data_IF_737225035830
#
_entry.id   IF_737225035830
#
_cell.length_a   1.000
_cell.length_b   1.000
_cell.length_c   1.000
_cell.angle_alpha   90.00
_cell.angle_beta   90.00
_cell.angle_gamma   90.00
#
_symmetry.space_group_name_H-M   'P 1'
#
loop_
_entity.id
_entity.type
_entity.pdbx_description
1 polymer ?
#
# COMPACT_ATOMS: atom_id res chain seq x y z
N UNK A 1 -6.52 -11.59 -17.63
CA UNK A 1 -6.80 -11.27 -19.03
C UNK A 1 -8.07 -10.30 -19.13
N UNK A 2 -8.87 -9.59 -17.76
CA UNK A 2 -9.22 -8.41 -18.25
C UNK A 2 -8.80 -7.54 -17.30
N UNK A 3 -8.00 -7.21 -16.74
CA UNK A 3 -7.00 -5.98 -16.07
C UNK A 3 -7.69 -5.75 -15.09
N UNK A 4 -8.17 -6.75 -14.43
CA UNK A 4 -9.14 -6.53 -13.02
C UNK A 4 -8.51 -6.11 -11.62
N UNK A 5 -7.92 -5.27 -11.77
CA UNK A 5 -7.16 -4.59 -10.92
C UNK A 5 -7.13 -3.40 -10.27
N UNK A 6 -6.41 -3.16 -9.03
CA UNK A 6 -6.23 -1.44 -8.40
C UNK A 6 -4.95 -1.45 -7.61
N UNK A 7 -4.10 -0.70 -7.91
CA UNK A 7 -2.81 -0.40 -7.04
C UNK A 7 -2.63 0.87 -6.58
N UNK A 8 -1.52 0.96 -5.97
CA UNK A 8 -0.95 2.04 -5.47
C UNK A 8 0.26 2.46 -5.59
N UNK A 9 0.55 3.34 -5.62
CA UNK A 9 1.82 3.93 -5.63
C UNK A 9 2.65 5.09 -4.51
N UNK A 10 3.10 4.30 -3.52
CA UNK A 10 3.83 4.51 -1.95
C UNK A 10 5.12 5.24 -2.30
N UNK A 11 5.44 5.97 -1.13
CA UNK A 11 6.91 6.23 -0.78
C UNK A 11 7.12 5.69 0.24
N UNK A 12 8.67 5.25 0.38
CA UNK A 12 9.43 5.47 1.76
C UNK A 12 10.53 6.48 1.94
N UNK A 13 10.68 7.20 2.63
CA UNK A 13 12.24 7.99 2.61
C UNK A 13 12.95 7.46 3.58
N UNK A 14 13.87 7.72 3.20
CA UNK A 14 15.04 7.62 4.80
C UNK A 14 15.38 9.21 5.34
N UNK A 15 14.57 9.66 6.41
CA UNK A 15 14.60 10.66 6.92
C UNK A 15 15.13 11.03 8.48
N UNK A 16 15.44 12.03 8.87
CA UNK A 16 16.41 11.82 9.82
C UNK A 16 15.38 11.44 11.31
N UNK A 17 14.23 10.90 11.20
CA UNK A 17 13.94 10.64 11.92
C UNK A 17 13.33 9.14 11.33
N UNK A 18 14.23 7.83 10.84
CA UNK A 18 14.03 7.25 10.59
C UNK A 18 13.09 6.89 9.24
N UNK A 19 12.93 5.79 8.44
CA UNK A 19 12.06 5.32 7.80
C UNK A 19 11.02 6.22 7.88
N UNK A 20 10.32 6.88 6.86
CA UNK A 20 9.27 7.21 7.13
C UNK A 20 8.13 6.98 5.67
N UNK A 21 6.53 6.24 5.78
CA UNK A 21 5.66 6.15 4.60
C UNK A 21 5.13 7.20 4.64
N UNK A 22 4.90 8.18 3.29
CA UNK A 22 4.82 9.04 3.44
C UNK A 22 3.00 9.21 2.83
N UNK A 23 2.08 9.69 3.40
CA UNK A 23 0.62 10.17 3.59
C UNK A 23 -0.19 8.47 3.11
N UNK A 24 0.88 7.47 4.02
CA UNK A 24 0.39 6.26 4.18
C UNK A 24 -0.81 5.61 4.16
N UNK A 25 -1.91 6.04 5.36
CA UNK A 25 -3.24 5.90 4.98
C UNK A 25 -3.89 6.65 3.78
N UNK A 26 -3.50 7.38 3.54
CA UNK A 26 -4.25 8.43 2.50
C UNK A 26 -4.36 7.25 1.22
N UNK A 27 -2.96 6.80 0.71
CA UNK A 27 -2.66 5.70 -0.11
C UNK A 27 -3.58 4.44 0.38
N UNK A 28 -3.59 3.86 1.23
CA UNK A 28 -4.23 2.87 1.41
C UNK A 28 -6.02 2.54 1.52
N UNK A 29 -6.08 4.02 1.96
CA UNK A 29 -8.01 4.15 1.62
C UNK A 29 -8.13 4.29 0.44
N UNK A 30 -7.45 4.70 -0.70
CA UNK A 30 -7.74 5.26 -1.96
C UNK A 30 -7.48 3.82 -2.75
N UNK A 31 -6.54 3.07 -2.51
CA UNK A 31 -6.60 1.22 -2.95
C UNK A 31 -8.03 0.92 -2.22
N UNK A 32 -8.44 0.91 -1.29
CA UNK A 32 -10.04 0.05 -1.02
C UNK A 32 -10.89 1.25 -1.38
N UNK A 33 -11.18 2.36 -1.85
CA UNK A 33 -12.16 3.34 -2.51
C UNK A 33 -11.91 3.36 -4.22
N UNK A 34 -10.98 2.57 -4.92
CA UNK A 34 -10.67 1.86 -6.12
C UNK A 34 -10.92 0.78 -6.46
N UNK A 35 -11.17 -0.41 -5.31
CA UNK A 35 -12.04 -1.01 -5.11
C UNK A 35 -13.61 -1.29 -4.89
N UNK A 36 -13.84 -0.55 -4.13
CA UNK A 36 -15.10 -0.37 -4.13
C UNK A 36 -16.32 0.23 -5.39
N UNK A 37 -15.07 0.80 -6.21
CA UNK A 37 -15.87 1.40 -7.65
C UNK A 37 -16.45 0.18 -8.35
N UNK A 38 -14.81 -0.45 -8.56
CA UNK A 38 -15.54 -2.09 -9.46
C UNK A 38 -16.35 -2.74 -8.57
N UNK A 39 -16.38 -2.99 -7.15
CA UNK A 39 -17.28 -3.85 -6.40
C UNK A 39 -16.32 -5.31 -6.15
N UNK A 40 -15.48 -5.18 -6.17
CA UNK A 40 -14.66 -6.18 -5.87
C UNK A 40 -14.17 -6.26 -4.15
N UNK A 41 -14.15 -7.20 -3.65
CA UNK A 41 -13.73 -6.97 -1.95
C UNK A 41 -12.23 -7.20 -1.89
N UNK A 42 -11.81 -5.91 -0.94
CA UNK A 42 -10.49 -6.24 -0.64
C UNK A 42 -10.70 -6.69 0.83
N UNK A 43 -10.18 -7.97 1.51
CA UNK A 43 -10.62 -8.57 2.81
C UNK A 43 -9.85 -8.00 4.25
N UNK A 44 -8.85 -6.92 3.69
CA UNK A 44 -8.50 -6.34 4.22
C UNK A 44 -8.78 -4.95 5.06
N UNK A 45 -8.25 -4.46 6.38
CA UNK A 45 -8.50 -2.92 6.72
C UNK A 45 -7.11 -2.22 6.53
N UNK A 46 -7.72 -1.12 6.41
CA UNK A 46 -6.79 0.11 6.18
C UNK A 46 -5.61 -0.09 7.09
N UNK A 47 -5.70 -0.87 8.21
CA UNK A 47 -4.41 -0.76 9.06
C UNK A 47 -3.40 -1.87 8.56
N UNK A 48 -4.33 -3.23 8.37
CA UNK A 48 -4.04 -4.43 8.10
C UNK A 48 -2.77 -4.23 6.40
N UNK A 49 -4.04 -3.15 5.60
CA UNK A 49 -2.83 -2.60 4.60
C UNK A 49 -1.36 -1.97 4.59
N UNK A 50 -1.73 -0.91 5.71
CA UNK A 50 -0.62 -0.13 6.21
C UNK A 50 0.39 -1.24 6.81
N UNK A 51 0.43 -2.19 7.98
CA UNK A 51 1.06 -3.06 9.07
C UNK A 51 1.98 -4.05 7.47
N UNK A 52 1.19 -4.24 6.74
CA UNK A 52 1.90 -4.95 5.32
C UNK A 52 2.78 -4.79 4.87
N UNK A 53 2.48 -3.46 4.79
CA UNK A 53 2.99 -2.62 3.84
C UNK A 53 4.88 -2.02 4.67
N UNK A 54 4.46 -2.14 5.76
CA UNK A 54 5.84 -1.83 6.99
C UNK A 54 6.63 -2.61 6.74
N UNK A 55 6.13 -4.07 7.01
CA UNK A 55 6.92 -5.45 7.42
C UNK A 55 7.19 -5.97 6.28
N UNK A 56 7.06 -5.55 4.89
CA UNK A 56 7.37 -5.31 3.38
C UNK A 56 8.88 -4.60 3.93
N UNK A 57 8.95 -3.44 4.23
CA UNK A 57 9.86 -2.76 3.98
C UNK A 57 10.98 -3.50 5.03
N UNK A 58 10.77 -3.38 6.59
CA UNK A 58 11.28 -4.25 7.33
C UNK A 58 11.83 -5.53 6.91
N UNK A 59 11.37 -6.70 6.41
CA UNK A 59 11.84 -7.88 5.65
C UNK A 59 12.75 -7.84 4.88
N UNK A 60 12.77 -6.87 3.48
CA UNK A 60 13.40 -6.21 3.15
C UNK A 60 15.00 -5.48 3.49
N UNK A 61 14.51 -4.46 4.86
CA UNK A 61 15.74 -3.77 4.82
C UNK A 61 16.01 -2.93 4.23
N UNK A 62 14.72 -2.19 3.96
CA UNK A 62 15.12 -1.07 3.14
C UNK A 62 14.31 0.34 3.79
N UNK A 63 15.26 1.44 4.04
CA UNK A 63 14.97 2.61 4.70
C UNK A 63 14.65 3.72 3.34
N UNK A 64 14.47 3.41 2.35
CA UNK A 64 14.05 4.08 1.08
C UNK A 64 13.14 3.44 0.17
N UNK A 65 12.61 3.18 -0.71
CA UNK A 65 11.61 2.75 -1.29
C UNK A 65 10.66 3.22 -1.81
N UNK A 66 9.90 2.52 -3.13
CA UNK A 66 8.82 2.65 -3.68
C UNK A 66 7.64 1.35 -3.46
N UNK A 67 6.80 1.06 -2.91
CA UNK A 67 6.13 0.17 -2.73
C UNK A 67 5.00 0.37 -3.84
N UNK A 68 4.42 -0.97 -4.08
CA UNK A 68 2.88 -0.93 -5.18
C UNK A 68 2.06 -1.89 -4.48
N UNK A 69 1.40 -1.56 -3.63
CA UNK A 69 -0.19 -2.40 -2.73
C UNK A 69 -0.97 -2.70 -4.40
N UNK A 70 -1.39 -3.83 -4.78
CA UNK A 70 -1.98 -4.37 -5.79
C UNK A 70 -3.05 -5.21 -5.18
N UNK A 71 -4.28 -5.37 -5.58
CA UNK A 71 -4.89 -5.98 -5.90
C UNK A 71 -6.05 -6.41 -7.31
N UNK A 72 -5.99 -7.76 -7.12
CA UNK A 72 -6.54 -8.37 -8.54
C UNK A 72 -7.53 -9.28 -8.22
N UNK A 73 -8.56 -9.74 -9.06
CA UNK A 73 -9.66 -10.85 -9.13
C UNK A 73 -9.42 -11.64 -10.57
#
# INVERSE_FOLDING_TARGET
HYGTSVFEGVRCYNTPKGPIVFRHREHAQRLKDSAKIYRFPIPYSVEEIMEATRETLRQNKLDSAYIRPLGFV
#
